data_IF_929889375871
#
_entry.id   IF_929889375871
#
_cell.length_a   1.000
_cell.length_b   1.000
_cell.length_c   1.000
_cell.angle_alpha   90.00
_cell.angle_beta   90.00
_cell.angle_gamma   90.00
#
_symmetry.space_group_name_H-M   'P 1'
#
loop_
_entity.id
_entity.type
_entity.pdbx_description
1 polymer ?
#
# COMPACT_ATOMS: atom_id res chain seq x y z
N UNK A 1 -1.36 24.37 -12.41
CA UNK A 1 -1.27 23.16 -12.66
C UNK A 1 -2.14 22.38 -12.21
N UNK A 2 -3.28 22.08 -12.66
CA UNK A 2 -4.19 21.05 -12.58
C UNK A 2 -4.23 19.88 -11.78
N UNK A 3 -4.17 19.57 -10.68
CA UNK A 3 -4.18 18.23 -10.17
C UNK A 3 -4.71 17.45 -10.42
N UNK A 4 -5.44 17.10 -11.41
CA UNK A 4 -5.48 15.68 -12.43
C UNK A 4 -4.93 14.86 -13.44
N UNK A 5 -3.41 15.14 -13.20
CA UNK A 5 -3.01 14.33 -13.92
C UNK A 5 -1.49 13.69 -12.92
N UNK A 6 -1.63 13.92 -11.63
CA UNK A 6 -0.53 12.85 -11.07
C UNK A 6 -1.09 11.57 -10.73
N UNK A 7 -0.87 10.80 -11.85
CA UNK A 7 -0.76 9.19 -11.59
C UNK A 7 0.83 9.31 -10.59
N UNK A 8 0.71 8.83 -9.52
CA UNK A 8 1.47 9.29 -8.54
C UNK A 8 3.01 8.59 -9.27
N UNK A 9 3.96 8.97 -9.34
CA UNK A 9 5.14 8.70 -9.71
C UNK A 9 6.36 8.95 -8.88
N UNK A 10 7.11 8.16 -9.13
CA UNK A 10 8.81 8.41 -8.00
C UNK A 10 9.86 8.17 -9.19
N UNK A 11 11.00 8.90 -9.26
CA UNK A 11 11.80 9.00 -10.69
C UNK A 11 13.10 9.70 -9.79
N UNK A 12 14.19 8.88 -9.96
CA UNK A 12 15.68 9.04 -9.23
C UNK A 12 16.74 10.00 -9.91
N UNK A 13 16.03 10.40 -11.67
CA UNK A 13 16.92 11.23 -12.04
C UNK A 13 17.01 10.54 -13.81
N UNK A 14 17.64 10.87 -14.52
CA UNK A 14 18.00 9.76 -15.91
C UNK A 14 18.94 8.76 -16.44
N UNK A 15 18.70 8.23 -16.17
CA UNK A 15 19.95 7.02 -16.49
C UNK A 15 20.91 7.22 -17.66
N UNK A 16 22.12 7.15 -17.37
CA UNK A 16 23.19 7.42 -18.22
C UNK A 16 23.31 6.46 -19.35
N UNK A 17 22.83 4.96 -19.02
CA UNK A 17 23.11 3.69 -20.15
C UNK A 17 21.36 3.73 -21.17
N UNK A 18 20.48 4.80 -21.03
CA UNK A 18 19.33 4.63 -21.65
C UNK A 18 19.91 5.93 -22.56
N UNK A 19 20.55 6.67 -22.37
CA UNK A 19 21.26 7.54 -23.46
C UNK A 19 22.42 6.61 -24.09
N UNK A 20 22.73 5.63 -23.64
CA UNK A 20 23.53 4.90 -25.42
C UNK A 20 23.44 4.52 -25.84
N UNK A 21 21.93 3.45 -25.43
CA UNK A 21 21.33 3.18 -26.86
C UNK A 21 20.59 4.01 -27.60
N UNK A 22 20.78 5.27 -27.19
CA UNK A 22 20.02 6.59 -27.53
C UNK A 22 20.13 6.92 -29.14
N UNK A 23 20.84 6.18 -30.08
CA UNK A 23 20.89 6.20 -31.38
C UNK A 23 20.15 5.24 -31.45
N UNK A 24 19.62 4.22 -31.40
CA UNK A 24 18.98 3.01 -31.95
C UNK A 24 17.38 2.89 -31.86
N UNK A 25 16.86 3.12 -30.46
CA UNK A 25 15.58 3.22 -30.04
C UNK A 25 14.40 4.16 -30.27
N UNK A 26 13.35 3.75 -30.64
CA UNK A 26 12.21 4.90 -31.34
C UNK A 26 11.48 5.21 -30.12
N UNK A 27 11.04 4.33 -29.06
CA UNK A 27 10.34 4.47 -28.02
C UNK A 27 10.61 3.53 -27.08
N UNK A 28 10.97 3.58 -25.46
CA UNK A 28 10.84 2.38 -24.07
C UNK A 28 9.66 3.20 -23.63
N UNK A 29 9.14 1.71 -23.10
CA UNK A 29 7.82 1.47 -22.21
C UNK A 29 7.71 0.83 -21.08
N UNK A 30 7.70 1.16 -20.10
CA UNK A 30 7.34 0.16 -18.68
C UNK A 30 6.09 -0.93 -19.27
N UNK A 31 6.61 -1.71 -18.31
CA UNK A 31 4.99 -2.67 -18.41
C UNK A 31 4.58 -2.94 -17.16
N UNK A 32 2.94 -3.66 -17.21
CA UNK A 32 2.87 -4.30 -15.95
C UNK A 32 2.97 -5.50 -15.80
N UNK A 33 3.81 -5.84 -16.97
CA UNK A 33 4.52 -7.58 -16.32
C UNK A 33 4.98 -7.27 -14.60
N UNK A 34 4.52 -8.60 -13.79
CA UNK A 34 4.99 -8.86 -12.66
C UNK A 34 5.60 -10.01 -12.69
N UNK A 35 6.13 -10.93 -13.60
CA UNK A 35 6.85 -12.02 -13.31
C UNK A 35 8.86 -10.92 -13.59
N UNK A 36 9.92 -11.74 -13.61
CA UNK A 36 11.01 -10.60 -14.12
C UNK A 36 11.45 -11.72 -15.48
N UNK A 37 11.32 -10.94 -16.66
CA UNK A 37 11.90 -11.96 -18.02
C UNK A 37 13.57 -11.69 -18.31
N UNK A 38 13.80 -10.84 -17.39
CA UNK A 38 15.49 -10.54 -16.83
C UNK A 38 15.86 -10.41 -15.43
N UNK A 39 16.69 -11.06 -15.00
CA UNK A 39 17.26 -10.60 -13.68
C UNK A 39 18.41 -9.50 -13.35
N UNK A 40 18.53 -8.42 -14.79
CA UNK A 40 19.64 -7.52 -14.41
C UNK A 40 18.81 -6.20 -14.83
N UNK A 41 19.71 -5.02 -15.30
CA UNK A 41 19.24 -3.57 -15.79
C UNK A 41 18.54 -3.73 -17.71
N UNK A 42 19.31 -4.99 -18.08
CA UNK A 42 18.85 -5.33 -19.48
C UNK A 42 17.00 -4.57 -19.63
N UNK A 43 16.52 -4.65 -21.10
CA UNK A 43 15.55 -4.55 -21.55
C UNK A 43 14.97 -5.71 -20.83
N UNK A 44 13.54 -5.94 -20.84
CA UNK A 44 12.81 -7.42 -20.90
C UNK A 44 12.66 -7.96 -22.13
N UNK A 45 12.65 -9.03 -22.14
CA UNK A 45 12.32 -9.92 -22.94
C UNK A 45 11.07 -10.06 -23.54
N UNK A 46 10.80 -9.53 -24.79
CA UNK A 46 9.38 -9.24 -25.42
C UNK A 46 8.70 -10.08 -25.89
N UNK A 47 9.37 -11.36 -26.24
CA UNK A 47 8.68 -12.78 -26.10
C UNK A 47 7.81 -13.01 -25.03
N UNK A 48 8.66 -13.34 -24.12
CA UNK A 48 8.27 -13.71 -22.41
C UNK A 48 6.87 -12.47 -21.90
N UNK A 49 7.20 -11.01 -21.83
CA UNK A 49 6.63 -10.00 -21.72
C UNK A 49 4.87 -10.28 -21.88
N UNK A 50 4.38 -10.84 -21.39
CA UNK A 50 2.93 -10.54 -21.69
C UNK A 50 2.30 -9.94 -21.21
N UNK A 51 2.53 -8.72 -20.03
CA UNK A 51 1.71 -7.82 -19.82
C UNK A 51 1.99 -6.76 -20.55
N UNK A 52 0.90 -5.58 -20.48
CA UNK A 52 0.42 -4.79 -20.71
C UNK A 52 1.82 -3.53 -21.45
N UNK A 53 1.84 -2.94 -22.28
CA UNK A 53 2.57 -2.00 -22.37
C UNK A 53 2.22 -0.92 -21.54
N UNK A 54 2.47 -0.55 -20.43
CA UNK A 54 2.22 0.82 -18.98
C UNK A 54 2.47 1.69 -19.96
N UNK A 55 1.94 2.76 -19.97
CA UNK A 55 1.67 4.11 -19.97
C UNK A 55 2.40 5.23 -19.20
N UNK A 56 2.64 4.53 -18.28
CA UNK A 56 3.07 5.70 -17.03
C UNK A 56 4.69 6.25 -17.07
N UNK A 57 5.41 5.26 -17.69
CA UNK A 57 6.95 5.47 -17.74
C UNK A 57 6.85 5.42 -19.48
N UNK A 58 7.59 6.35 -19.90
CA UNK A 58 8.14 6.09 -21.28
C UNK A 58 9.52 7.20 -21.88
N UNK A 59 10.01 6.63 -22.44
CA UNK A 59 11.28 7.63 -23.07
C UNK A 59 10.82 7.73 -24.85
N UNK A 60 10.39 8.62 -25.29
CA UNK A 60 10.14 8.85 -26.73
C UNK A 60 11.70 9.34 -26.86
N UNK A 61 11.76 9.33 -28.47
CA UNK A 61 12.47 10.20 -29.46
C UNK A 61 11.74 10.66 -30.21
N UNK A 62 11.51 11.78 -30.92
CA UNK A 62 11.20 12.47 -31.78
C UNK A 62 11.21 11.86 -33.48
N UNK A 63 11.34 11.07 -33.46
CA UNK A 63 11.73 10.21 -34.61
C UNK A 63 10.10 10.62 -35.81
N UNK A 64 10.79 10.26 -37.00
CA UNK A 64 9.02 10.27 -37.93
C UNK A 64 7.99 8.97 -37.44
N UNK A 65 8.52 7.84 -37.34
CA UNK A 65 8.38 6.74 -36.49
C UNK A 65 7.75 7.04 -35.62
N UNK A 66 7.54 7.84 -34.56
CA UNK A 66 7.27 7.95 -33.37
C UNK A 66 6.23 9.02 -33.26
N UNK A 67 6.58 9.90 -34.40
CA UNK A 67 5.26 11.23 -34.14
C UNK A 67 4.18 10.43 -34.90
N UNK A 68 4.40 9.39 -35.82
CA UNK A 68 3.66 8.82 -36.65
C UNK A 68 2.27 7.79 -35.70
N UNK A 69 3.23 7.19 -34.84
CA UNK A 69 2.25 6.59 -33.17
C UNK A 69 1.85 7.55 -32.84
N UNK A 70 2.36 8.37 -32.49
CA UNK A 70 1.87 9.41 -31.53
C UNK A 70 0.37 10.09 -32.35
N UNK A 71 0.22 10.22 -33.44
CA UNK A 71 -0.48 11.21 -34.44
C UNK A 71 -1.78 10.23 -34.00
N UNK A 72 -1.40 8.81 -34.48
CA UNK A 72 -2.61 7.60 -34.99
C UNK A 72 -3.41 7.10 -33.61
N UNK A 73 -2.36 7.49 -32.43
CA UNK A 73 -2.86 6.66 -31.34
C UNK A 73 -3.68 8.17 -30.91
N UNK A 74 -3.20 9.62 -30.71
CA UNK A 74 -4.56 10.48 -30.78
C UNK A 74 -5.41 10.46 -31.51
N UNK A 75 -5.90 10.43 -32.98
CA UNK A 75 -6.69 10.24 -33.91
C UNK A 75 -7.41 9.19 -33.16
N UNK A 76 -6.78 7.60 -32.55
CA UNK A 76 -8.09 6.94 -32.05
C UNK A 76 -8.58 6.95 -30.81
N UNK A 77 -7.57 8.16 -30.04
CA UNK A 77 -8.59 8.10 -29.19
C UNK A 77 -9.37 9.68 -28.94
N UNK A 78 -9.52 10.41 -30.25
CA UNK A 78 -10.25 11.65 -30.65
C UNK A 78 -12.06 11.03 -30.83
N UNK A 79 -11.59 9.63 -31.79
CA UNK A 79 -12.86 9.40 -32.62
C UNK A 79 -13.99 8.73 -32.18
N UNK A 80 -13.18 7.47 -30.32
CA UNK A 80 -13.97 7.10 -29.67
C UNK A 80 -13.74 7.57 -28.00
N UNK A 81 -14.18 7.44 -27.14
CA UNK A 81 -14.19 8.02 -26.12
C UNK A 81 -14.42 6.98 -25.09
N UNK A 82 -14.69 5.68 -25.53
CA UNK A 82 -14.70 4.51 -24.88
C UNK A 82 -13.73 4.13 -25.15
N UNK A 83 -12.29 4.21 -25.85
CA UNK A 83 -10.90 3.75 -25.87
C UNK A 83 -10.29 4.72 -25.00
N UNK A 84 -9.98 3.31 -23.72
CA UNK A 84 -8.59 4.08 -22.88
C UNK A 84 -7.32 3.46 -23.55
N UNK A 85 -6.77 4.85 -23.41
CA UNK A 85 -5.29 5.44 -23.74
C UNK A 85 -4.29 4.13 -23.73
N UNK A 86 -4.49 3.23 -22.81
CA UNK A 86 -3.26 2.24 -22.27
C UNK A 86 -3.79 1.05 -23.10
N UNK A 87 -5.10 0.95 -23.37
CA UNK A 87 -5.33 0.09 -24.36
C UNK A 87 -5.27 0.45 -26.13
N UNK A 88 -5.52 1.67 -26.22
CA UNK A 88 -5.20 2.17 -27.47
C UNK A 88 -3.94 1.85 -28.33
N UNK A 89 -3.07 2.37 -26.85
CA UNK A 89 -1.76 2.44 -27.28
C UNK A 89 -0.99 1.06 -27.28
N UNK A 90 -1.83 0.04 -26.67
CA UNK A 90 -1.35 -1.54 -26.92
C UNK A 90 -1.38 -2.24 -28.36
N UNK A 91 -2.87 -1.88 -28.21
CA UNK A 91 -3.23 -2.87 -30.14
C UNK A 91 -2.58 -1.51 -31.03
N UNK A 92 -2.38 -0.65 -31.29
CA UNK A 92 -1.49 -0.01 -32.18
C UNK A 92 0.32 -0.37 -32.24
N UNK A 93 0.66 -0.43 -30.93
CA UNK A 93 2.03 -1.25 -30.75
C UNK A 93 2.14 -2.60 -30.92
N UNK A 94 1.24 -3.67 -30.46
CA UNK A 94 1.11 -4.95 -30.62
C UNK A 94 0.74 -5.55 -31.96
N UNK A 95 0.62 -4.47 -32.75
CA UNK A 95 -0.10 -4.93 -34.57
C UNK A 95 0.60 -5.62 -35.16
N UNK A 96 1.88 -5.76 -34.91
CA UNK A 96 2.85 -6.31 -35.71
C UNK A 96 4.02 -6.37 -34.49
N UNK A 97 4.81 -7.18 -34.12
CA UNK A 97 5.95 -7.35 -33.40
C UNK A 97 6.81 -8.70 -34.14
N UNK A 98 7.54 -8.05 -34.83
CA UNK A 98 8.74 -9.21 -35.79
C UNK A 98 9.25 -8.33 -36.49
N UNK A 99 10.51 -8.30 -37.19
CA UNK A 99 11.71 -9.09 -36.37
C UNK A 99 12.19 -7.99 -34.74
N UNK A 100 13.33 -8.75 -34.53
CA UNK A 100 14.22 -8.37 -33.60
C UNK A 100 14.68 -7.34 -34.46
N UNK A 101 15.42 -6.12 -33.77
CA UNK A 101 16.15 -5.34 -34.28
C UNK A 101 17.46 -5.39 -34.44
N UNK A 102 18.48 -5.63 -33.71
CA UNK A 102 19.34 -6.75 -33.66
C UNK A 102 19.49 -7.83 -32.59
N UNK A 103 20.38 -8.86 -32.11
CA UNK A 103 20.52 -9.93 -31.88
C UNK A 103 20.82 -9.60 -30.04
N UNK A 104 21.26 -8.25 -29.64
CA UNK A 104 21.87 -7.79 -28.70
C UNK A 104 20.94 -6.98 -27.92
N UNK A 105 20.54 -6.46 -28.32
CA UNK A 105 19.80 -5.06 -28.02
C UNK A 105 18.69 -4.89 -27.27
N UNK A 106 18.22 -6.74 -27.06
CA UNK A 106 16.67 -6.51 -27.02
C UNK A 106 15.46 -5.71 -27.34
N UNK A 107 15.85 -5.04 -28.22
CA UNK A 107 14.71 -3.89 -29.29
C UNK A 107 14.37 -4.99 -30.23
N UNK A 108 12.49 -4.57 -30.51
CA UNK A 108 11.80 -5.35 -31.40
C UNK A 108 11.09 -4.59 -32.67
N UNK A 109 11.16 -4.48 -33.58
CA UNK A 109 10.13 -3.89 -34.50
C UNK A 109 9.05 -3.91 -34.10
N UNK A 110 7.98 -2.70 -33.90
CA UNK A 110 6.89 -2.53 -33.46
C UNK A 110 6.28 -2.28 -34.74
N UNK A 111 4.65 -1.50 -34.31
CA UNK A 111 3.58 -0.77 -35.09
C UNK A 111 4.18 -0.84 -36.84
N UNK A 112 3.63 -2.29 -36.79
CA UNK A 112 3.60 -2.70 -38.63
C UNK A 112 5.28 -2.48 -38.88
N UNK A 113 5.87 -2.73 -37.72
CA UNK A 113 7.36 -2.63 -38.08
C UNK A 113 8.02 -1.21 -38.19
N UNK A 114 7.41 -0.16 -38.68
CA UNK A 114 7.91 1.20 -38.68
C UNK A 114 8.32 1.45 -37.16
N UNK A 115 8.41 0.84 -35.85
CA UNK A 115 9.27 1.31 -34.11
C UNK A 115 9.79 0.65 -33.84
N UNK A 116 11.05 0.83 -33.32
CA UNK A 116 12.13 0.41 -32.44
C UNK A 116 11.64 0.51 -31.12
N UNK A 117 10.84 -0.55 -30.55
CA UNK A 117 10.66 -0.60 -29.21
C UNK A 117 11.21 -1.33 -28.60
N UNK A 118 11.43 -0.74 -27.42
CA UNK A 118 11.72 -1.40 -25.96
C UNK A 118 10.87 -1.58 -24.95
N UNK A 119 11.18 -2.78 -24.01
CA UNK A 119 10.42 -2.71 -22.55
C UNK A 119 11.40 -2.93 -21.93
N UNK A 120 11.09 -1.97 -20.87
CA UNK A 120 11.46 -1.45 -19.43
C UNK A 120 11.41 -2.68 -18.48
N UNK A 121 12.67 -2.90 -17.90
CA UNK A 121 12.64 -3.92 -17.12
C UNK A 121 11.82 -3.63 -15.87
N UNK A 122 10.59 -4.32 -15.62
CA UNK A 122 10.08 -3.76 -14.20
C UNK A 122 10.52 -4.19 -13.04
N UNK A 123 11.57 -5.11 -12.99
CA UNK A 123 12.57 -4.78 -11.55
C UNK A 123 13.36 -3.47 -11.70
N UNK A 124 13.20 -2.68 -12.23
CA UNK A 124 13.75 -1.33 -12.01
C UNK A 124 12.86 0.00 -12.21
N UNK A 125 11.66 -0.14 -12.92
CA UNK A 125 10.94 0.54 -13.66
C UNK A 125 10.01 0.13 -12.86
N UNK A 126 9.61 0.03 -11.72
CA UNK A 126 7.78 -0.57 -11.66
C UNK A 126 6.95 -0.18 -11.29
N UNK A 127 6.18 -1.34 -11.53
CA UNK A 127 4.65 -0.91 -10.97
C UNK A 127 4.77 -1.26 -9.53
N UNK A 128 3.73 -0.73 -9.06
CA UNK A 128 3.45 -0.47 -7.52
C UNK A 128 3.41 -1.90 -6.78
N UNK A 129 2.91 -3.51 -7.80
CA UNK A 129 2.63 -4.56 -7.35
C UNK A 129 4.59 -5.02 -7.18
N UNK A 130 5.17 -4.42 -8.42
CA UNK A 130 7.01 -5.38 -8.25
C UNK A 130 7.72 -4.40 -7.34
N UNK A 131 7.22 -3.14 -6.93
CA UNK A 131 7.77 -2.41 -5.68
C UNK A 131 7.86 -2.64 -4.42
N UNK A 132 6.10 -2.77 -3.85
CA UNK A 132 6.08 -2.72 -3.02
C UNK A 132 5.28 -4.36 -1.92
N UNK A 133 4.99 -5.33 -3.36
CA UNK A 133 3.96 -6.34 -2.71
C UNK A 133 5.54 -7.32 -2.93
N UNK A 134 6.31 -7.40 -4.17
CA UNK A 134 7.04 -7.99 -4.25
C UNK A 134 8.34 -7.75 -4.08
N UNK A 135 8.90 -6.38 -3.82
CA UNK A 135 10.10 -5.83 -3.71
C UNK A 135 10.96 -6.23 -4.59
N UNK A 136 10.71 -6.97 -6.10
CA UNK A 136 11.65 -7.22 -6.75
C UNK A 136 12.84 -6.82 -7.06
N UNK A 137 13.01 -5.51 -7.30
CA UNK A 137 14.20 -5.01 -7.50
C UNK A 137 15.57 -5.13 -6.29
N UNK A 138 15.06 -5.49 -4.76
CA UNK A 138 15.37 -6.23 -3.50
C UNK A 138 16.14 -7.42 -3.62
N UNK A 139 15.42 -8.43 -4.17
CA UNK A 139 15.73 -9.50 -3.98
C UNK A 139 16.58 -9.84 -4.98
N UNK A 140 16.41 -9.34 -6.43
CA UNK A 140 17.00 -9.10 -7.35
C UNK A 140 18.36 -8.77 -7.09
N UNK A 141 18.83 -7.83 -6.28
CA UNK A 141 19.81 -6.74 -6.20
C UNK A 141 20.11 -5.75 -6.52
N UNK A 142 19.28 -4.80 -7.54
CA UNK A 142 19.10 -3.76 -8.29
C UNK A 142 18.95 -2.95 -7.22
N UNK A 143 18.81 -1.41 -8.08
CA UNK A 143 18.03 -0.29 -7.75
C UNK A 143 17.44 0.15 -8.56
N UNK A 144 16.08 0.40 -7.66
CA UNK A 144 14.75 0.83 -8.67
C UNK A 144 15.05 2.42 -8.67
N UNK A 145 14.89 2.75 -10.16
CA UNK A 145 14.65 3.75 -11.02
C UNK A 145 13.46 4.49 -11.05
N UNK A 146 12.23 3.84 -11.51
CA UNK A 146 10.84 4.60 -11.53
C UNK A 146 10.44 3.88 -10.58
N UNK A 147 8.88 4.36 -10.33
CA UNK A 147 8.07 3.54 -9.47
C UNK A 147 6.33 4.10 -10.35
N UNK A 148 6.22 3.55 -11.19
CA UNK A 148 4.43 3.59 -11.67
C UNK A 148 3.71 3.23 -10.70
N UNK A 149 2.71 3.49 -9.71
CA UNK A 149 1.69 3.15 -9.17
C UNK A 149 0.13 2.42 -9.47
N UNK A 150 0.51 1.30 -10.67
CA UNK A 150 -0.21 0.97 -11.00
C UNK A 150 -0.53 -0.64 -10.24
N UNK A 151 -1.05 -1.65 -10.04
CA UNK A 151 -1.67 -2.33 -9.37
C UNK A 151 -1.79 -1.77 -8.07
N UNK A 152 -1.90 -0.75 -7.73
CA UNK A 152 -2.50 -0.54 -6.40
C UNK A 152 -4.17 0.23 -6.84
N UNK A 153 -4.61 -0.45 -5.40
CA UNK A 153 -5.93 0.44 -5.29
C UNK A 153 -6.14 1.70 -4.79
N UNK A 154 -7.56 2.57 -4.63
CA UNK A 154 -8.20 3.44 -4.11
C UNK A 154 -7.42 4.44 -4.60
N UNK A 155 -7.05 4.83 -5.57
CA UNK A 155 -6.79 5.78 -6.15
C UNK A 155 -5.42 6.79 -5.76
N UNK A 156 -5.47 8.01 -5.98
CA UNK A 156 -4.38 8.81 -6.26
C UNK A 156 -4.18 9.02 -4.78
N UNK A 157 -5.02 9.59 -3.83
CA UNK A 157 -4.35 9.49 -2.16
C UNK A 157 -3.67 8.27 -1.61
N UNK A 158 -3.72 6.83 -2.32
CA UNK A 158 -3.73 6.00 -1.37
C UNK A 158 -2.12 5.28 -2.14
N UNK A 159 -2.34 5.79 -3.91
CA UNK A 159 -0.82 5.33 -4.42
C UNK A 159 0.06 6.61 -4.20
N UNK A 160 0.09 7.30 -3.37
CA UNK A 160 1.00 8.27 -2.67
C UNK A 160 1.30 8.22 -1.19
N UNK A 161 -0.09 7.32 -0.61
CA UNK A 161 0.31 7.05 0.60
C UNK A 161 1.73 5.60 0.70
N UNK A 162 1.40 4.75 -0.29
CA UNK A 162 2.03 3.80 -0.99
C UNK A 162 4.01 4.12 -0.94
N UNK A 163 3.93 5.50 -1.93
CA UNK A 163 5.05 6.12 -1.89
C UNK A 163 5.45 6.72 -0.38
N UNK A 164 5.07 6.97 0.56
CA UNK A 164 4.63 7.36 1.81
C UNK A 164 5.74 6.13 2.25
N UNK A 165 4.80 4.99 2.13
CA UNK A 165 5.42 4.06 3.39
C UNK A 165 7.07 3.58 2.76
N UNK A 166 7.20 3.51 1.50
CA UNK A 166 8.76 3.67 0.91
C UNK A 166 9.95 4.65 1.12
N UNK A 167 9.11 5.88 1.89
CA UNK A 167 9.72 7.32 1.97
C UNK A 167 10.54 7.59 0.87
N UNK A 168 9.73 7.97 -0.36
CA UNK A 168 10.03 8.33 -1.82
C UNK A 168 9.03 9.47 -2.61
N UNK A 169 8.11 9.70 -1.08
CA UNK A 169 7.31 10.45 -1.45
C UNK A 169 7.21 11.90 -1.07
N UNK A 170 7.36 12.86 -1.50
CA UNK A 170 7.72 14.21 -0.83
C UNK A 170 6.34 14.75 -0.09
N UNK A 171 6.28 15.31 1.25
CA UNK A 171 5.24 15.98 2.04
C UNK A 171 6.06 17.25 2.43
N UNK A 172 5.26 18.06 2.82
CA UNK A 172 5.61 19.62 3.15
C UNK A 172 5.94 19.34 4.60
N UNK A 173 6.65 20.24 5.48
CA UNK A 173 7.06 20.12 6.55
C UNK A 173 5.77 19.57 8.13
N UNK A 174 4.75 20.01 7.55
CA UNK A 174 3.65 20.26 8.97
C UNK A 174 2.67 18.46 8.65
N UNK A 175 2.99 17.88 7.42
CA UNK A 175 2.84 16.66 7.55
C UNK A 175 3.73 15.73 8.54
N UNK A 176 4.82 16.10 9.20
CA UNK A 176 5.86 15.25 9.92
C UNK A 176 5.60 16.19 11.41
N UNK A 177 5.11 16.90 11.29
CA UNK A 177 4.43 17.83 12.77
C UNK A 177 3.08 18.14 12.95
N UNK A 178 2.36 16.90 12.91
CA UNK A 178 0.91 17.28 13.75
C UNK A 178 1.18 18.13 15.26
N UNK A 179 0.12 19.22 14.75
CA UNK A 179 -0.37 20.07 16.57
C UNK A 179 -0.32 19.05 17.44
N UNK A 180 -1.31 18.04 16.75
CA UNK A 180 -2.66 16.90 17.64
C UNK A 180 -1.15 16.24 18.17
N UNK A 181 -0.16 16.25 17.39
CA UNK A 181 0.81 15.13 17.54
C UNK A 181 0.38 13.32 17.55
N UNK A 182 1.05 12.03 17.94
CA UNK A 182 1.01 11.29 17.19
C UNK A 182 0.48 9.89 18.16
N UNK A 183 -0.05 8.89 17.88
CA UNK A 183 -0.32 7.85 18.83
C UNK A 183 0.39 6.59 17.92
N UNK A 184 0.78 5.87 18.47
CA UNK A 184 1.69 4.46 17.97
C UNK A 184 1.42 3.38 18.62
N UNK A 185 1.62 2.38 18.45
CA UNK A 185 1.94 1.28 19.43
C UNK A 185 2.72 0.24 18.39
N UNK A 186 2.93 -0.96 19.24
CA UNK A 186 4.13 -1.58 18.85
C UNK A 186 3.40 -3.04 18.76
N UNK A 187 3.36 -3.42 17.57
CA UNK A 187 1.82 -4.68 16.76
C UNK A 187 2.61 -5.89 17.51
N UNK A 188 1.79 -6.65 17.65
CA UNK A 188 1.88 -7.87 18.45
C UNK A 188 1.36 -8.59 17.42
N UNK A 189 2.06 -9.91 16.57
CA UNK A 189 1.17 -10.92 16.10
C UNK A 189 2.21 -12.61 16.76
N UNK A 190 1.25 -13.62 17.05
CA UNK A 190 1.91 -14.76 16.48
C UNK A 190 2.25 -15.18 16.10
N UNK A 191 3.90 -15.95 16.19
CA UNK A 191 4.61 -16.25 14.98
C UNK A 191 4.16 -17.31 14.19
N UNK A 192 2.80 -18.06 14.83
CA UNK A 192 2.37 -19.42 14.56
C UNK A 192 1.27 -19.09 12.71
N UNK A 193 0.70 -17.35 13.24
CA UNK A 193 -0.01 -17.00 12.68
C UNK A 193 0.38 -16.20 11.20
N UNK A 194 1.91 -16.43 11.26
CA UNK A 194 2.77 -15.98 9.93
C UNK A 194 3.11 -17.26 9.19
N UNK A 195 3.65 -18.38 10.23
CA UNK A 195 4.34 -19.53 9.30
C UNK A 195 3.83 -20.73 9.51
N UNK A 196 2.87 -20.77 10.28
CA UNK A 196 2.27 -22.16 10.82
C UNK A 196 0.85 -22.79 9.62
N UNK A 197 0.92 -23.56 8.92
CA UNK A 197 -0.17 -23.91 8.49
C UNK A 197 0.27 -23.67 7.14
N UNK A 198 -1.03 -24.01 6.04
CA UNK A 198 -0.95 -23.63 4.79
C UNK A 198 -1.53 -22.22 4.46
N UNK A 199 -0.87 -21.80 3.28
CA UNK A 199 -1.47 -20.30 3.12
C UNK A 199 -2.69 -20.29 2.03
N UNK A 200 -3.45 -20.51 3.27
CA UNK A 200 -4.89 -20.20 2.08
C UNK A 200 -6.30 -19.69 3.16
N UNK A 201 -7.27 -19.06 2.58
CA UNK A 201 -8.37 -18.16 2.65
C UNK A 201 -8.46 -17.92 4.46
N UNK A 202 -8.82 -18.85 4.93
CA UNK A 202 -8.87 -19.17 6.28
C UNK A 202 -7.75 -18.28 7.05
N UNK A 203 -6.39 -19.24 7.12
CA UNK A 203 -5.27 -18.72 7.87
C UNK A 203 -5.04 -17.23 7.67
N UNK A 204 -5.46 -16.16 6.14
CA UNK A 204 -5.11 -15.10 6.08
C UNK A 204 -6.24 -14.42 6.46
N UNK A 205 -7.05 -14.54 6.78
CA UNK A 205 -7.98 -13.76 7.67
C UNK A 205 -8.05 -13.90 8.98
N UNK A 206 -7.23 -15.08 9.28
CA UNK A 206 -6.97 -14.92 10.78
C UNK A 206 -5.69 -14.11 11.11
N UNK A 207 -4.62 -14.03 10.36
CA UNK A 207 -3.89 -12.98 10.42
C UNK A 207 -3.94 -11.60 10.59
N UNK A 208 -4.87 -11.32 8.97
CA UNK A 208 -5.86 -9.85 9.21
C UNK A 208 -6.35 -9.38 10.36
N UNK A 209 -7.37 -10.76 10.46
CA UNK A 209 -8.19 -9.84 11.75
C UNK A 209 -7.54 -10.20 13.26
N UNK A 210 -6.49 -10.74 13.15
CA UNK A 210 -5.89 -10.73 14.39
C UNK A 210 -4.97 -9.23 14.42
N UNK A 211 -4.66 -8.78 13.65
CA UNK A 211 -3.82 -7.31 13.43
C UNK A 211 -5.08 -6.44 13.22
N UNK A 212 -6.14 -6.34 12.69
CA UNK A 212 -7.00 -5.67 12.50
C UNK A 212 -7.91 -5.21 13.87
N UNK A 213 -8.00 -6.04 14.47
CA UNK A 213 -8.30 -5.81 16.10
C UNK A 213 -7.53 -4.80 17.01
N UNK A 214 -6.36 -4.84 16.82
CA UNK A 214 -5.19 -3.83 17.30
C UNK A 214 -5.74 -2.57 16.69
N UNK A 215 -5.69 -2.25 15.07
CA UNK A 215 -5.77 -1.04 15.07
C UNK A 215 -7.20 -0.87 14.76
N UNK A 216 -8.31 -1.15 15.06
CA UNK A 216 -9.64 -0.63 15.98
C UNK A 216 -9.48 -0.28 16.73
N UNK A 217 -8.76 -0.69 18.36
CA UNK A 217 -8.25 -0.22 19.04
C UNK A 217 -7.73 1.32 19.50
N UNK A 218 -6.67 0.67 18.36
CA UNK A 218 -5.49 2.05 18.54
C UNK A 218 -6.48 3.44 17.49
N UNK A 219 -7.27 3.27 16.54
CA UNK A 219 -7.97 3.90 16.37
C UNK A 219 -9.33 4.91 16.94
N UNK A 220 -9.30 3.55 18.14
CA UNK A 220 -10.58 3.99 19.11
C UNK A 220 -9.97 5.20 20.10
N UNK A 221 -9.19 4.92 20.56
CA UNK A 221 -7.95 5.30 21.69
C UNK A 221 -7.46 7.48 20.48
N UNK A 222 -6.91 6.64 19.75
CA UNK A 222 -6.90 8.19 18.62
C UNK A 222 -7.76 8.98 18.82
N UNK A 223 -8.94 8.61 18.07
CA UNK A 223 -10.53 9.59 18.57
C UNK A 223 -10.17 10.26 19.45
N UNK A 224 -10.31 8.97 20.91
CA UNK A 224 -10.63 9.62 21.80
C UNK A 224 -9.63 10.69 22.55
N UNK A 225 -8.57 10.52 21.95
CA UNK A 225 -7.09 11.59 22.32
C UNK A 225 -7.03 11.91 21.41
N UNK A 226 -7.30 12.50 20.52
CA UNK A 226 -7.61 13.23 19.09
C UNK A 226 -6.17 13.68 18.58
N UNK A 227 -5.72 12.55 18.62
CA UNK A 227 -4.61 12.16 17.95
C UNK A 227 -3.92 11.70 16.61
N UNK A 228 -3.63 12.07 16.07
CA UNK A 228 -2.94 11.44 14.68
C UNK A 228 -1.97 10.33 14.81
N UNK A 229 -2.49 9.08 13.95
CA UNK A 229 -2.58 7.33 14.16
C UNK A 229 -1.38 7.05 13.80
N UNK A 230 -0.60 6.27 13.86
CA UNK A 230 0.57 6.25 13.07
C UNK A 230 0.19 5.00 12.89
N UNK A 231 -0.05 4.21 11.63
CA UNK A 231 -0.18 2.52 11.56
C UNK A 231 0.31 1.87 11.36
N UNK A 232 0.77 0.69 12.34
CA UNK A 232 1.35 -0.44 11.89
C UNK A 232 1.57 -1.03 11.07
N UNK A 233 3.01 -1.85 10.38
CA UNK A 233 2.85 -2.47 9.39
C UNK A 233 1.84 -3.79 9.69
N UNK A 234 1.26 -3.83 8.22
CA UNK A 234 0.21 -5.09 8.13
C UNK A 234 0.90 -6.17 7.06
N UNK A 235 0.57 -7.32 7.47
CA UNK A 235 1.48 -8.25 6.59
C UNK A 235 -0.36 -9.34 6.28
N UNK A 236 0.17 -10.11 5.28
CA UNK A 236 -0.92 -10.86 4.57
C UNK A 236 -0.29 -12.10 3.94
N UNK A 237 -1.18 -13.01 4.28
CA UNK A 237 -0.77 -14.07 3.34
C UNK A 237 -1.11 -14.03 1.54
N UNK A 238 -1.96 -13.62 1.46
CA UNK A 238 -2.53 -13.37 -0.45
C UNK A 238 -2.64 -12.34 0.01
N UNK A 239 -1.67 -11.95 -1.63
CA UNK A 239 -2.48 -11.02 -2.15
C UNK A 239 -3.60 -10.50 -2.79
N UNK A 240 -3.54 -9.44 -3.34
CA UNK A 240 -4.84 -8.92 -3.85
C UNK A 240 -4.88 -7.97 -5.34
N UNK A 241 -5.28 -8.20 -6.45
CA UNK A 241 -5.22 -8.01 -7.93
C UNK A 241 -6.67 -8.14 -8.15
N UNK A 242 -6.98 -7.10 -9.23
CA UNK A 242 -8.50 -6.84 -9.85
C UNK A 242 -9.23 -8.19 -10.33
N UNK A 243 -9.20 -8.81 -10.76
CA UNK A 243 -8.60 -10.56 -10.81
C UNK A 243 -8.90 -11.43 -9.93
N UNK A 244 -9.78 -12.50 -9.75
CA UNK A 244 -9.27 -13.92 -9.29
C UNK A 244 -7.95 -14.68 -9.55
N UNK A 245 -7.53 -14.69 -8.44
CA UNK A 245 -6.23 -15.31 -8.66
C UNK A 245 -5.87 -16.37 -7.16
N UNK A 246 -4.87 -17.04 -7.42
CA UNK A 246 -5.04 -18.27 -6.20
C UNK A 246 -4.14 -18.08 -4.43
N UNK A 247 -4.01 -16.55 -4.88
CA UNK A 247 -4.00 -15.71 -3.63
C UNK A 247 -2.07 -15.40 -3.91
N UNK A 248 -1.65 -15.80 -4.76
CA UNK A 248 -0.25 -15.38 -5.48
C UNK A 248 0.21 -15.78 -6.67
N UNK A 249 0.20 -14.39 -7.48
CA UNK A 249 0.40 -14.97 -9.10
C UNK A 249 1.43 -15.97 -8.93
N UNK A 250 1.25 -16.82 -9.96
CA UNK A 250 2.27 -17.53 -10.84
C UNK A 250 3.52 -17.39 -10.90
N UNK A 251 4.65 -17.69 -10.86
CA UNK A 251 5.94 -17.29 -11.67
C UNK A 251 6.43 -15.90 -11.13
N UNK A 252 5.84 -15.25 -10.34
CA UNK A 252 6.59 -14.01 -9.43
C UNK A 252 7.39 -14.05 -8.46
N UNK A 253 8.15 -12.96 -8.09
CA UNK A 253 8.88 -13.78 -6.84
C UNK A 253 8.28 -13.07 -5.55
N UNK A 254 6.91 -13.12 -5.49
CA UNK A 254 6.02 -12.82 -4.17
C UNK A 254 6.42 -13.59 -2.97
N UNK A 255 6.79 -13.21 -1.76
CA UNK A 255 6.91 -14.07 -0.68
C UNK A 255 5.94 -14.15 -0.15
N UNK A 256 5.56 -14.91 0.81
CA UNK A 256 4.46 -15.30 1.92
C UNK A 256 4.83 -15.65 2.77
N UNK A 257 4.43 -14.74 4.17
CA UNK A 257 3.68 -13.13 4.04
C UNK A 257 4.44 -12.15 3.74
N UNK A 258 3.88 -11.49 3.36
CA UNK A 258 4.26 -10.06 2.45
C UNK A 258 3.80 -9.61 3.22
N UNK A 259 4.47 -7.92 3.41
CA UNK A 259 4.07 -6.02 3.76
C UNK A 259 2.53 -6.24 3.02
N UNK A 260 1.39 -6.11 3.45
CA UNK A 260 -0.14 -5.57 3.10
C UNK A 260 0.57 -4.48 2.51
N UNK A 261 -0.42 -3.94 1.24
CA UNK A 261 -0.74 -2.32 1.14
C UNK A 261 -1.85 -1.69 2.72
N UNK A 262 -1.94 -0.82 2.81
CA UNK A 262 -2.82 -0.52 4.20
C UNK A 262 -4.06 -0.21 3.14
N UNK A 263 -5.17 -0.85 3.55
CA UNK A 263 -6.43 -1.46 3.15
C UNK A 263 -7.75 -0.60 4.13
N UNK A 264 -7.76 0.74 3.69
CA UNK A 264 -9.38 1.45 3.80
C UNK A 264 -9.66 1.84 2.70
N UNK A 265 -11.35 1.89 2.49
CA UNK A 265 -12.11 2.69 1.56
C UNK A 265 -11.36 4.09 2.11
N UNK A 266 -11.59 5.08 0.76
CA UNK A 266 -10.98 6.66 1.06
C UNK A 266 -11.60 7.43 2.58
N UNK A 267 -10.63 7.13 3.38
CA UNK A 267 -11.05 7.45 4.79
C UNK A 267 -11.81 8.99 4.32
N UNK A 268 -11.55 10.07 3.65
CA UNK A 268 -12.02 11.36 3.28
C UNK A 268 -13.47 11.46 2.89
N UNK A 269 -14.14 10.39 2.99
CA UNK A 269 -15.79 10.37 2.44
C UNK A 269 -16.85 10.05 3.46
N UNK A 270 -16.74 9.87 4.81
CA UNK A 270 -17.43 9.44 6.12
C UNK A 270 -17.76 10.73 6.68
N UNK A 271 -18.94 10.54 7.14
CA UNK A 271 -19.69 11.84 7.95
C UNK A 271 -19.11 11.29 9.26
N UNK A 272 -18.48 12.30 9.98
CA UNK A 272 -17.79 11.75 11.68
C UNK A 272 -16.90 12.56 11.77
N UNK A 273 -16.11 11.98 13.14
CA UNK A 273 -14.83 12.38 13.55
C UNK A 273 -13.97 11.90 12.33
N UNK A 274 -13.37 12.71 11.70
CA UNK A 274 -12.24 12.32 11.18
C UNK A 274 -10.50 11.85 12.22
N UNK A 275 -9.83 11.07 11.86
CA UNK A 275 -8.89 10.23 12.33
C UNK A 275 -7.96 10.06 11.36
N UNK A 276 -6.91 11.37 11.61
CA UNK A 276 -5.86 11.56 10.00
C UNK A 276 -4.27 10.18 10.81
N UNK A 277 -4.06 9.61 10.08
CA UNK A 277 -3.05 9.16 9.75
C UNK A 277 -1.78 9.09 9.13
N UNK A 278 -0.67 8.15 9.83
CA UNK A 278 0.29 8.19 8.29
C UNK A 278 1.05 6.53 8.60
N UNK A 279 2.08 6.56 7.91
CA UNK A 279 2.22 5.69 7.62
C UNK A 279 3.16 4.67 8.66
N UNK A 280 3.47 3.12 8.72
CA UNK A 280 4.26 2.77 9.60
C UNK A 280 5.73 2.93 9.48
N UNK A 281 6.30 3.75 7.96
CA UNK A 281 7.46 4.14 8.19
C UNK A 281 7.65 5.67 8.86
N UNK A 282 6.98 6.21 8.54
CA UNK A 282 6.68 7.45 9.14
C UNK A 282 8.25 8.17 10.21
N UNK A 283 7.90 7.34 11.65
CA UNK A 283 8.84 7.53 12.19
C UNK A 283 10.49 7.27 11.81
N UNK A 284 10.66 6.33 10.99
CA UNK A 284 11.57 6.38 9.70
C UNK A 284 11.95 7.94 9.06
N UNK A 285 11.33 8.37 8.55
CA UNK A 285 11.51 9.20 7.79
C UNK A 285 12.28 10.32 8.19
N UNK A 286 13.56 11.06 7.35
CA UNK A 286 14.80 12.17 8.16
C UNK A 286 13.89 13.12 8.06
N UNK A 287 12.99 13.40 7.37
CA UNK A 287 12.05 15.02 7.54
C UNK A 287 11.45 15.05 8.73
N UNK A 288 10.94 14.05 9.66
CA UNK A 288 10.88 14.42 10.65
C UNK A 288 11.64 15.37 11.78
N UNK A 289 11.18 16.60 12.23
CA UNK A 289 11.63 17.24 13.27
C UNK A 289 12.35 17.05 14.66
N UNK A 290 13.58 17.16 15.60
CA UNK A 290 13.89 16.69 16.35
C UNK A 290 12.71 16.81 17.57
N UNK A 291 12.12 17.59 17.68
CA UNK A 291 11.13 18.00 18.73
C UNK A 291 9.86 16.39 18.90
N UNK A 292 9.82 16.36 17.89
CA UNK A 292 9.11 15.00 17.11
C UNK A 292 9.86 13.58 18.10
N UNK A 293 11.23 13.55 17.23
CA UNK A 293 11.80 12.29 17.92
C UNK A 293 12.12 12.35 19.11
N UNK A 294 12.22 12.85 20.03
CA UNK A 294 12.71 13.09 21.37
C UNK A 294 11.83 12.97 22.39
N UNK A 295 10.20 13.73 21.90
CA UNK A 295 9.27 13.81 22.84
C UNK A 295 8.32 12.36 22.83
N UNK A 296 9.03 11.04 23.35
CA UNK A 296 8.09 9.88 23.50
C UNK A 296 7.57 9.70 25.49
N UNK A 297 6.59 9.54 25.08
CA UNK A 297 6.09 8.39 26.33
C UNK A 297 5.73 6.96 26.06
N UNK A 298 6.37 6.29 26.38
CA UNK A 298 5.64 5.05 26.68
C UNK A 298 4.82 4.18 27.19
N UNK A 299 3.77 4.13 26.85
CA UNK A 299 2.81 3.55 27.75
C UNK A 299 2.89 1.65 27.52
N UNK A 300 3.11 1.35 28.89
CA UNK A 300 3.00 -0.26 29.44
C UNK A 300 2.23 -0.61 30.12
N UNK A 301 1.29 -1.06 29.58
CA UNK A 301 -0.05 -2.10 29.77
C UNK A 301 0.22 -2.83 31.54
N UNK A 302 -0.78 -2.88 31.94
CA UNK A 302 -0.31 -3.29 33.50
C UNK A 302 -1.73 -4.00 33.56
N UNK A 303 -1.70 -5.14 34.76
CA UNK A 303 -2.59 -5.77 35.26
C UNK A 303 -3.58 -4.65 36.69
N UNK A 304 -4.78 -4.61 36.10
CA UNK A 304 -5.47 -3.58 37.69
C UNK A 304 -5.13 -4.48 38.61
N UNK A 305 -5.08 -3.89 39.67
CA UNK A 305 -4.69 -3.83 41.11
C UNK A 305 -3.43 -4.91 41.34
N UNK A 306 -2.87 -4.56 40.72
CA UNK A 306 -1.20 -5.14 40.64
C UNK A 306 -0.55 -4.26 41.50
N UNK A 307 0.63 -4.29 42.46
CA UNK A 307 1.19 -3.48 43.22
C UNK A 307 2.13 -2.36 42.46
N UNK A 308 2.62 -3.08 40.82
CA UNK A 308 3.31 -2.50 40.02
C UNK A 308 2.44 -1.73 38.84
N UNK A 309 1.12 -1.49 38.99
CA UNK A 309 0.66 -1.16 38.38
C UNK A 309 -0.71 0.32 39.26
N UNK A 310 0.28 0.88 39.39
CA UNK A 310 0.49 2.22 40.06
C UNK A 310 0.32 3.50 38.31
N UNK A 311 -1.10 3.92 38.41
CA UNK A 311 -0.52 5.64 37.56
C UNK A 311 -0.12 6.60 37.97
N UNK A 312 1.58 6.37 37.49
CA UNK A 312 1.95 7.54 38.51
C UNK A 312 2.14 8.62 37.44
N UNK A 313 1.95 9.73 37.88
CA UNK A 313 1.30 10.90 37.03
C UNK A 313 3.05 11.55 37.08
N UNK A 314 3.91 11.20 37.18
CA UNK A 314 5.62 11.52 37.37
C UNK A 314 6.15 11.47 36.00
N UNK A 315 5.73 12.79 35.10
CA UNK A 315 6.64 13.31 33.98
C UNK A 315 7.37 13.48 34.17
N UNK A 316 8.62 13.37 35.28
CA UNK A 316 9.89 13.70 35.41
C UNK A 316 11.36 12.78 35.44
N UNK A 317 10.88 11.67 35.18
CA UNK A 317 11.82 10.75 35.19
C UNK A 317 11.90 9.54 34.30
N UNK A 318 10.65 8.76 34.07
CA UNK A 318 11.00 7.32 33.22
C UNK A 318 9.98 7.85 32.09
N UNK A 319 9.99 7.86 30.72
CA UNK A 319 9.56 8.48 29.85
C UNK A 319 8.49 7.37 29.35
N UNK A 320 8.07 6.73 30.42
CA UNK A 320 7.20 5.26 30.35
C UNK A 320 6.19 5.93 31.48
N UNK A 321 4.93 5.24 31.04
CA UNK A 321 3.31 5.61 32.02
C UNK A 321 2.94 3.60 32.44
N UNK A 322 2.50 3.04 33.14
CA UNK A 322 2.11 2.38 33.81
C UNK A 322 0.43 2.16 33.50
N UNK A 323 0.15 1.82 33.16
CA UNK A 323 -1.26 1.84 32.32
C UNK A 323 -2.44 0.81 32.30
N UNK A 324 -3.33 0.72 33.49
CA UNK A 324 -3.96 -0.53 33.66
C UNK A 324 -4.68 -1.06 32.36
N UNK A 325 -4.80 -2.48 32.11
CA UNK A 325 -5.62 -2.79 30.91
C UNK A 325 -7.07 -2.74 31.50
N UNK A 326 -8.07 -2.86 30.26
CA UNK A 326 -9.11 -2.51 30.26
C UNK A 326 -9.45 -1.55 30.80
N UNK A 327 -8.98 -0.27 30.67
CA UNK A 327 -9.07 0.80 30.90
C UNK A 327 -10.64 1.55 30.05
N UNK A 328 -11.28 2.01 31.15
CA UNK A 328 -12.77 3.20 30.45
C UNK A 328 -12.18 4.31 29.36
N UNK A 329 -12.81 4.58 29.03
CA UNK A 329 -13.16 6.21 28.14
C UNK A 329 -12.47 7.26 28.91
N UNK A 330 -13.14 7.44 30.10
CA UNK A 330 -12.95 8.98 31.03
C UNK A 330 -11.70 8.20 31.98
N UNK A 331 -10.86 7.42 31.93
CA UNK A 331 -9.85 6.81 32.65
C UNK A 331 -8.78 7.54 31.72
N UNK A 332 -8.86 7.01 29.99
CA UNK A 332 -8.20 7.39 28.87
C UNK A 332 -8.06 9.08 28.82
N UNK A 333 -8.87 9.21 29.00
CA UNK A 333 -9.30 10.95 28.95
C UNK A 333 -8.68 11.62 30.07
N UNK A 334 -9.01 11.31 31.41
CA UNK A 334 -8.21 11.82 32.08
C UNK A 334 -6.76 11.92 32.51
N UNK A 335 -6.58 10.77 32.16
CA UNK A 335 -4.84 10.73 32.36
C UNK A 335 -4.00 11.56 31.07
N UNK A 336 -4.60 11.05 29.50
CA UNK A 336 -4.15 11.61 28.65
C UNK A 336 -4.15 13.30 28.39
N UNK A 337 -4.96 13.74 29.41
CA UNK A 337 -5.55 14.98 29.24
C UNK A 337 -3.99 16.14 29.82
N UNK A 338 -3.26 15.26 30.97
CA UNK A 338 -2.04 16.21 31.02
C UNK A 338 -1.09 16.35 30.33
N UNK A 339 -0.96 15.11 29.63
CA UNK A 339 0.07 15.11 28.25
C UNK A 339 -0.08 15.38 27.26
N UNK A 340 -1.17 16.36 26.71
CA UNK A 340 -1.06 16.82 25.37
C UNK A 340 0.19 17.79 24.93
N UNK A 341 0.99 18.14 25.50
CA UNK A 341 2.26 18.29 25.72
C UNK A 341 3.39 17.33 24.90
N UNK A 342 3.13 15.85 25.19
CA UNK A 342 3.83 15.04 24.75
C UNK A 342 3.77 15.08 22.85
N UNK A 343 4.57 15.14 22.45
CA UNK A 343 4.66 14.77 20.80
C UNK A 343 4.00 13.34 20.32
N UNK A 344 4.84 11.98 21.14
CA UNK A 344 4.46 10.57 20.42
C UNK A 344 4.25 10.00 22.12
N UNK A 345 3.11 9.17 21.40
CA UNK A 345 2.68 8.46 22.44
C UNK A 345 2.63 6.98 21.88
N UNK A 346 3.29 6.19 22.40
CA UNK A 346 3.14 4.70 22.19
C UNK A 346 3.31 3.52 22.87
N UNK A 347 1.77 3.19 22.70
CA UNK A 347 1.46 1.99 23.71
C UNK A 347 2.65 0.44 23.26
N UNK A 348 2.66 0.06 24.55
CA UNK A 348 3.41 -1.26 24.69
C UNK A 348 2.29 -2.64 23.79
N UNK A 349 1.23 -2.65 23.63
CA UNK A 349 0.38 -3.51 23.11
C UNK A 349 -1.06 -2.53 23.01
N UNK A 350 -1.79 -2.84 21.87
CA UNK A 350 -3.34 -2.21 21.91
C UNK A 350 -4.48 -3.53 22.18
N UNK A 351 -3.21 -4.74 22.62
CA UNK A 351 -4.62 -5.89 23.14
C UNK A 351 -4.91 -5.64 24.33
N UNK A 352 -6.23 -5.52 24.76
CA UNK A 352 -7.17 -5.06 26.53
C UNK A 352 -6.89 -3.49 26.99
N UNK A 353 -6.49 -2.92 25.33
CA UNK A 353 -5.93 -1.31 26.15
C UNK A 353 -7.36 -0.67 26.77
N UNK A 354 -8.45 -0.78 26.03
CA UNK A 354 -9.41 -0.02 25.83
C UNK A 354 -10.53 -1.11 26.35
N UNK A 355 -11.62 -0.79 26.97
CA UNK A 355 -12.92 -1.64 27.26
C UNK A 355 -13.51 -1.40 26.08
N UNK A 356 -13.79 -0.55 25.40
CA UNK A 356 -14.90 0.37 24.30
C UNK A 356 -15.92 1.97 24.79
N UNK A 357 -15.94 1.46 24.00
CA UNK A 357 -16.74 3.37 24.19
C UNK A 357 -18.33 2.84 24.99
N UNK A 358 -18.93 3.94 25.54
CA UNK A 358 -20.04 3.57 26.48
C UNK A 358 -21.22 3.80 25.34
N UNK A 359 -21.40 4.80 24.24
CA UNK A 359 -21.70 5.00 22.88
C UNK A 359 -21.05 3.63 22.04
N UNK A 360 -21.59 2.42 21.86
CA UNK A 360 -21.12 1.77 20.52
C UNK A 360 -21.48 2.05 19.50
N UNK A 361 -22.75 2.27 19.66
CA UNK A 361 -23.25 2.61 18.00
C UNK A 361 -22.58 3.73 17.12
N UNK A 362 -22.24 4.88 17.31
CA UNK A 362 -21.52 5.90 16.75
C UNK A 362 -19.89 5.30 15.90
N UNK A 363 -19.50 4.78 17.26
CA UNK A 363 -17.95 4.16 16.25
C UNK A 363 -18.17 3.09 15.67
N UNK A 364 -19.13 2.27 16.02
CA UNK A 364 -19.21 1.14 14.81
C UNK A 364 -19.98 1.71 13.86
N UNK A 365 -20.76 2.81 13.62
CA UNK A 365 -20.98 3.46 12.17
C UNK A 365 -20.01 3.64 11.68
N UNK A 366 -19.00 4.37 12.29
CA UNK A 366 -18.00 5.26 11.80
C UNK A 366 -16.84 4.20 11.48
N UNK A 367 -16.67 2.96 12.22
CA UNK A 367 -15.64 1.88 11.95
C UNK A 367 -16.14 1.12 10.90
N UNK A 368 -17.59 0.98 10.23
CA UNK A 368 -18.03 0.24 9.07
C UNK A 368 -17.60 1.18 7.68
N UNK A 369 -17.59 2.32 7.36
CA UNK A 369 -17.23 2.89 6.48
C UNK A 369 -15.53 2.90 5.89
N UNK A 370 -14.42 1.75 6.98
CA UNK A 370 -13.60 1.20 6.59
C UNK A 370 -13.77 -0.32 6.78
N UNK A 371 -14.08 -0.56 5.10
CA UNK A 371 -14.32 -2.21 4.74
C UNK A 371 -13.41 -1.74 3.63
N UNK A 372 -12.79 -3.16 2.99
CA UNK A 372 -12.42 -3.49 1.67
C UNK A 372 -12.86 -4.70 1.34
N UNK A 373 -12.36 -4.87 -0.15
CA UNK A 373 -12.52 -5.90 -0.62
C UNK A 373 -11.24 -6.49 -0.87
N UNK A 374 -10.98 -8.15 -1.06
CA UNK A 374 -9.94 -8.74 -1.28
C UNK A 374 -10.18 -9.80 -2.34
N UNK A 375 -9.27 -9.81 -3.40
CA UNK A 375 -10.06 -10.18 -4.68
C UNK A 375 -8.83 -11.65 -4.75
N UNK A 376 -8.96 -12.44 -3.88
CA UNK A 376 -8.37 -13.81 -3.79
C UNK A 376 -8.48 -15.16 -3.70
N UNK A 377 -9.68 -15.27 -4.76
CA UNK A 377 -10.25 -16.34 -4.85
C UNK A 377 -10.65 -16.63 -6.39
N UNK A 378 -10.05 -17.64 -6.68
CA UNK A 378 -10.08 -18.20 -8.58
C UNK A 378 -11.88 -18.72 -8.28
N UNK A 379 -12.37 -18.34 -9.88
CA UNK A 379 -13.52 -19.23 -10.37
C UNK A 379 -14.55 -18.66 -9.60
N UNK A 380 -15.17 -17.66 -8.83
CA UNK A 380 -15.92 -17.20 -8.17
C UNK A 380 -16.28 -15.68 -8.53
N UNK A 381 -17.89 -15.52 -8.27
CA UNK A 381 -18.19 -14.41 -8.41
C UNK A 381 -19.53 -13.70 -7.66
N UNK A 382 -18.95 -12.30 -6.80
CA UNK A 382 -17.90 -12.12 -7.48
C UNK A 382 -16.85 -12.61 -7.03
N UNK A 383 -15.63 -12.38 -7.58
CA UNK A 383 -13.77 -12.65 -7.84
C UNK A 383 -13.71 -12.31 -5.94
N UNK A 384 -14.18 -11.87 -4.87
CA UNK A 384 -13.87 -10.70 -4.42
C UNK A 384 -14.45 -11.21 -2.42
N UNK A 385 -13.51 -11.41 -1.74
CA UNK A 385 -13.97 -11.52 -0.06
C UNK A 385 -13.57 -10.28 0.56
N UNK A 386 -14.76 -9.76 1.63
CA UNK A 386 -15.03 -8.07 2.02
C UNK A 386 -14.00 -8.46 3.13
N UNK A 387 -13.37 -7.75 3.44
CA UNK A 387 -12.41 -7.42 4.68
C UNK A 387 -12.44 -6.02 5.31
N UNK A 388 -13.29 -6.05 6.66
CA UNK A 388 -14.08 -5.25 7.05
C UNK A 388 -13.47 -4.73 8.51
N UNK A 389 -12.90 -3.94 8.32
CA UNK A 389 -12.82 -2.90 10.13
C UNK A 389 -13.78 -2.85 11.21
N UNK A 390 -15.09 -2.66 10.20
CA UNK A 390 -16.13 -2.71 11.24
C UNK A 390 -16.83 -4.18 11.46
N UNK A 391 -17.96 -4.11 12.40
CA UNK A 391 -18.84 -5.37 12.62
C UNK A 391 -19.90 -5.36 11.62
N UNK A 392 -19.56 -6.52 10.65
CA UNK A 392 -20.93 -7.03 10.09
C UNK A 392 -21.42 -8.15 10.42
N UNK A 393 -22.62 -8.40 10.29
CA UNK A 393 -23.09 -9.81 10.01
C UNK A 393 -23.56 -9.24 8.98
N UNK A 394 -22.96 -10.31 7.85
CA UNK A 394 -23.03 -10.63 6.39
C UNK A 394 -24.41 -11.50 5.83
N UNK A 395 -25.55 -11.15 6.26
CA UNK A 395 -26.65 -12.06 5.86
C UNK A 395 -27.21 -12.34 4.08
N UNK A 396 -26.10 -11.67 3.37
CA UNK A 396 -25.94 -11.75 2.18
C UNK A 396 -25.10 -12.32 1.19
N UNK A 397 -24.18 -13.39 1.69
CA UNK A 397 -23.40 -13.99 1.18
C UNK A 397 -23.36 -15.57 1.21
N UNK A 398 -24.26 -16.24 1.72
CA UNK A 398 -24.46 -17.44 2.98
C UNK A 398 -23.44 -18.57 2.43
N UNK A 399 -23.07 -18.30 0.91
CA UNK A 399 -22.19 -19.45 0.59
C UNK A 399 -21.00 -19.87 0.76
N UNK A 400 -20.59 -18.26 0.80
CA UNK A 400 -19.05 -18.14 1.06
C UNK A 400 -18.60 -18.03 2.84
N UNK A 401 -20.06 -18.30 3.43
CA UNK A 401 -19.50 -17.62 5.13
C UNK A 401 -19.56 -18.71 5.75
N UNK A 402 -19.40 -20.39 5.76
CA UNK A 402 -19.19 -20.92 6.74
C UNK A 402 -17.83 -20.92 7.30
N UNK A 403 -17.09 -20.41 7.07
CA UNK A 403 -15.81 -20.01 7.37
C UNK A 403 -15.51 -18.44 8.30
N UNK A 404 -16.77 -17.61 8.13
CA UNK A 404 -16.27 -16.49 8.64
C UNK A 404 -17.46 -16.33 9.98
N UNK A 405 -17.80 -17.38 11.02
CA UNK A 405 -18.82 -17.01 12.31
C UNK A 405 -17.74 -16.66 13.25
N UNK A 406 -16.44 -15.98 13.59
CA UNK A 406 -15.76 -15.53 14.37
C UNK A 406 -15.78 -14.08 13.94
N UNK A 407 -16.37 -13.24 13.78
CA UNK A 407 -16.19 -12.11 14.04
C UNK A 407 -16.69 -11.42 15.51
N UNK A 408 -15.78 -11.34 16.27
CA UNK A 408 -15.85 -11.03 17.24
C UNK A 408 -16.40 -9.74 17.65
N UNK A 409 -17.42 -9.25 18.51
CA UNK A 409 -18.39 -8.30 18.54
C UNK A 409 -17.36 -7.04 19.83
N UNK A 410 -17.38 -6.05 19.34
CA UNK A 410 -17.23 -5.11 20.16
C UNK A 410 -17.50 -4.93 21.84
#
# INVERSE_FOLDING_TARGET
MDAKLLEALYWKGVPVDISQNGKRKDVLTSTDQVSPTVTDDRLEDWQQAGGAYNIGIFHWRSTDSSKKLAKEWKETLLADDKIWDQYGYNELGRRKIDPPVDEDSGLVYAYDGNLKLGLLPASIFCSGHTYFVQSMYQQLRLESYAIHTTLQYAGTGWKCHRLREAMVFYDPPEYYDAPVGFLTFKPSVPKSLFLDGEHNIESHFDLVNYQMKQIRIALAIASLLSRTLVMPTLWCRLDRLWFGHPGVLACTLTRQPFLSPYIATDFRKGVGTRIDFREYSFFNNPSIPQQVKESWLHVQLCRKGSQACQVSNSTSQSRALKFPKNSTEEMLKTIFSSLKTVKVIQFSSMQDAFLGFTDKASFTSFLKQYTDIWCCVENQTPEHIMTCIGNKNLDGIQSLLRHQKRIIPF
#
